data_IF_276818350830
#
_entry.id   IF_276818350830
#
_cell.length_a   1.000
_cell.length_b   1.000
_cell.length_c   1.000
_cell.angle_alpha   90.00
_cell.angle_beta   90.00
_cell.angle_gamma   90.00
#
_symmetry.space_group_name_H-M   'P 1'
#
loop_
_entity.id
_entity.type
_entity.pdbx_description
1 polymer ?
#
# COMPACT_ATOMS: atom_id res chain seq x y z
N UNK A 1 -20.62 -16.68 -8.45
CA UNK A 1 -22.11 -16.19 -8.43
C UNK A 1 -22.06 -16.32 -7.17
N UNK A 2 -23.11 -15.55 -6.61
CA UNK A 2 -23.80 -15.85 -4.60
C UNK A 2 -24.95 -16.97 -5.10
N UNK A 3 -24.93 -17.31 -4.07
CA UNK A 3 -25.81 -18.53 -3.73
C UNK A 3 -26.92 -18.24 -2.40
N UNK A 4 -26.12 -18.29 -1.08
CA UNK A 4 -26.70 -17.78 -0.26
C UNK A 4 -25.83 -16.49 0.47
N UNK A 5 -26.46 -16.26 2.08
CA UNK A 5 -25.79 -15.38 2.90
C UNK A 5 -26.46 -15.50 4.24
N UNK A 6 -25.93 -15.58 5.49
CA UNK A 6 -26.51 -15.24 6.63
C UNK A 6 -26.07 -14.43 6.97
N UNK A 7 -26.49 -13.93 8.29
CA UNK A 7 -26.47 -12.36 9.03
C UNK A 7 -26.70 -12.68 10.91
N UNK A 8 -25.62 -13.16 10.89
CA UNK A 8 -25.83 -13.38 12.73
C UNK A 8 -26.37 -12.52 13.20
N UNK A 9 -25.63 -11.28 12.99
CA UNK A 9 -26.05 -9.54 13.22
C UNK A 9 -25.23 -8.55 12.37
N UNK A 10 -26.17 -7.60 12.08
CA UNK A 10 -25.09 -6.53 11.22
C UNK A 10 -26.26 -5.51 11.06
N UNK A 11 -26.29 -4.19 11.81
CA UNK A 11 -27.31 -3.12 11.49
C UNK A 11 -28.67 -3.83 11.97
N UNK A 12 -29.08 -4.06 11.49
CA UNK A 12 -31.00 -4.03 11.67
C UNK A 12 -30.93 -5.83 11.76
N UNK A 13 -30.15 -6.09 11.41
CA UNK A 13 -30.28 -7.51 10.92
C UNK A 13 -29.62 -8.53 12.20
N UNK A 14 -30.80 -9.90 12.79
CA UNK A 14 -30.44 -10.38 13.44
C UNK A 14 -30.80 -12.11 12.66
N UNK A 15 -30.09 -12.89 12.57
CA UNK A 15 -30.44 -14.46 12.29
C UNK A 15 -30.86 -14.39 10.91
N UNK A 16 -30.47 -13.52 9.97
CA UNK A 16 -31.42 -13.77 8.64
C UNK A 16 -30.35 -14.20 7.66
N UNK A 17 -31.02 -15.29 7.33
CA UNK A 17 -30.77 -16.19 5.48
C UNK A 17 -31.43 -15.75 4.65
N UNK A 18 -30.51 -15.52 3.54
CA UNK A 18 -31.05 -14.96 2.23
C UNK A 18 -30.35 -15.63 1.02
N UNK A 19 -31.04 -17.04 0.45
CA UNK A 19 -30.79 -17.60 -1.02
C UNK A 19 -31.03 -16.54 -2.19
N UNK A 20 -29.92 -17.11 -2.78
CA UNK A 20 -30.15 -16.13 -4.11
C UNK A 20 -30.36 -17.17 -4.85
N UNK A 21 -31.34 -16.92 -6.08
CA UNK A 21 -31.94 -17.80 -7.51
C UNK A 21 -30.97 -17.44 -8.42
N UNK A 22 -30.92 -18.13 -9.65
CA UNK A 22 -30.33 -17.67 -10.86
C UNK A 22 -30.76 -16.66 -11.70
N UNK A 23 -29.55 -16.10 -12.46
CA UNK A 23 -30.17 -14.75 -13.25
C UNK A 23 -30.59 -13.34 -12.16
N UNK A 24 -31.67 -12.84 -12.57
CA UNK A 24 -31.93 -11.16 -11.45
C UNK A 24 -33.06 -11.84 -10.29
N UNK A 25 -32.14 -11.19 -9.15
CA UNK A 25 -32.69 -11.65 -7.92
C UNK A 25 -33.18 -10.16 -7.50
N UNK A 26 -34.80 -9.67 -7.12
CA UNK A 26 -35.13 -8.37 -6.91
C UNK A 26 -35.43 -8.15 -5.29
N UNK A 27 -34.68 -7.29 -4.57
CA UNK A 27 -34.80 -7.20 -3.41
C UNK A 27 -35.78 -6.14 -3.07
N UNK A 28 -36.53 -6.23 -2.67
CA UNK A 28 -37.97 -4.78 -2.13
C UNK A 28 -38.14 -4.89 -0.90
N UNK A 29 -38.26 -3.19 -0.50
CA UNK A 29 -38.66 -3.03 0.42
C UNK A 29 -38.94 -1.81 0.95
N UNK A 30 -39.58 -1.34 1.61
CA UNK A 30 -40.26 -0.04 1.98
C UNK A 30 -38.66 0.68 2.69
N UNK A 31 -38.86 2.20 2.28
CA UNK A 31 -37.27 2.87 3.25
C UNK A 31 -37.31 1.78 4.63
N UNK A 32 -36.11 2.27 4.92
CA UNK A 32 -35.57 1.41 5.98
C UNK A 32 -35.77 -0.02 6.36
N UNK A 33 -36.07 -1.15 5.32
CA UNK A 33 -36.06 -2.39 5.24
C UNK A 33 -35.09 -3.07 5.60
N UNK A 34 -33.42 -2.18 5.41
CA UNK A 34 -32.15 -3.08 5.11
C UNK A 34 -31.64 -2.88 4.07
N UNK A 35 -32.54 -2.66 2.52
CA UNK A 35 -31.92 -3.09 1.41
C UNK A 35 -30.13 -2.40 1.21
N UNK A 36 -29.89 -1.40 1.83
CA UNK A 36 -28.32 -0.77 1.69
C UNK A 36 -28.06 -1.43 3.50
N UNK A 37 -28.42 -1.62 3.96
CA UNK A 37 -27.75 -2.88 5.28
C UNK A 37 -27.22 -3.88 4.54
N UNK A 38 -28.00 -4.64 3.63
CA UNK A 38 -28.08 -6.09 3.08
C UNK A 38 -26.46 -5.86 1.83
N UNK A 39 -26.78 -4.70 1.23
CA UNK A 39 -25.86 -4.17 -0.06
C UNK A 39 -24.06 -4.13 0.85
N UNK A 40 -24.56 -3.31 1.79
CA UNK A 40 -22.75 -3.02 2.48
C UNK A 40 -22.23 -4.55 3.23
N UNK A 41 -23.42 -5.44 4.11
CA UNK A 41 -22.58 -6.42 4.35
C UNK A 41 -22.43 -7.33 3.63
N UNK A 42 -22.64 -7.67 1.75
CA UNK A 42 -21.98 -8.61 0.83
C UNK A 42 -20.59 -7.98 0.40
N UNK A 43 -20.83 -6.80 0.74
CA UNK A 43 -18.95 -5.88 0.24
C UNK A 43 -18.78 -6.18 1.49
N UNK A 44 -18.85 -6.16 2.87
CA UNK A 44 -18.21 -6.50 4.37
C UNK A 44 -17.76 -7.63 4.40
N UNK A 45 -18.40 -8.80 3.25
CA UNK A 45 -18.04 -10.43 3.80
C UNK A 45 -16.66 -10.17 2.56
N UNK A 46 -17.05 -9.61 1.46
CA UNK A 46 -15.70 -9.68 0.78
C UNK A 46 -14.64 -9.40 0.67
N UNK A 47 -14.39 -7.48 1.39
CA UNK A 47 -13.29 -6.97 1.53
C UNK A 47 -13.09 -6.70 3.22
N UNK A 48 -14.34 -7.22 4.02
CA UNK A 48 -13.90 -6.16 5.37
C UNK A 48 -14.57 -5.03 5.47
N UNK A 49 -14.98 -4.58 6.75
CA UNK A 49 -15.05 -3.20 7.51
C UNK A 49 -14.19 -3.40 8.56
N UNK A 50 -13.37 -1.82 8.14
CA UNK A 50 -12.40 -1.29 8.63
C UNK A 50 -12.77 -0.54 9.87
N UNK A 51 -12.63 -0.35 11.13
CA UNK A 51 -13.25 0.39 12.11
C UNK A 51 -12.07 2.04 11.82
N UNK A 52 -12.35 2.79 11.41
CA UNK A 52 -12.20 4.46 11.65
C UNK A 52 -11.38 5.18 12.60
N UNK A 53 -10.32 5.88 12.79
CA UNK A 53 -9.85 6.16 13.83
C UNK A 53 -10.34 7.98 14.12
N UNK A 54 -9.74 8.07 15.47
CA UNK A 54 -10.71 9.36 15.67
C UNK A 54 -11.89 10.24 15.34
N UNK A 55 -11.77 11.32 14.65
CA UNK A 55 -12.86 11.70 14.12
C UNK A 55 -14.01 11.07 13.22
N UNK A 56 -12.78 10.39 12.72
CA UNK A 56 -13.27 9.23 11.20
C UNK A 56 -14.27 8.26 12.01
N UNK A 57 -14.06 7.56 13.16
CA UNK A 57 -14.80 6.49 13.62
C UNK A 57 -16.55 7.04 13.96
N UNK A 58 -16.96 8.31 13.74
CA UNK A 58 -18.16 8.76 14.25
C UNK A 58 -19.04 8.23 13.27
N UNK A 59 -18.60 8.05 11.83
CA UNK A 59 -19.44 8.07 10.76
C UNK A 59 -18.86 6.87 10.19
N UNK A 60 -18.21 6.15 10.14
CA UNK A 60 -17.84 4.96 9.53
C UNK A 60 -18.76 3.59 9.28
N UNK A 61 -18.19 3.28 8.54
CA UNK A 61 -19.44 1.94 7.66
C UNK A 61 -19.43 1.19 9.19
N UNK A 62 -18.02 0.92 10.01
CA UNK A 62 -18.16 -0.31 10.83
C UNK A 62 -19.32 0.35 12.21
N UNK A 63 -18.99 1.43 12.61
CA UNK A 63 -20.10 2.13 13.71
C UNK A 63 -21.56 1.97 13.14
N UNK A 64 -21.49 2.37 11.81
CA UNK A 64 -23.15 2.34 11.32
C UNK A 64 -23.71 0.88 11.18
N UNK A 65 -22.87 -0.08 10.88
CA UNK A 65 -24.01 -0.91 10.59
C UNK A 65 -22.99 -1.93 11.74
N UNK A 66 -23.06 -1.61 13.19
CA UNK A 66 -22.33 -2.52 14.09
C UNK A 66 -24.02 -2.96 15.26
N UNK A 67 -24.63 -3.87 14.83
CA UNK A 67 -25.52 -4.76 15.45
C UNK A 67 -26.22 -3.80 16.48
N UNK A 68 -27.83 -3.15 16.00
CA UNK A 68 -28.19 -2.66 17.45
C UNK A 68 -29.02 -3.08 18.60
N UNK A 69 -29.36 -4.53 18.12
CA UNK A 69 -29.94 -5.08 19.72
C UNK A 69 -28.86 -6.05 20.13
N UNK A 70 -27.65 -6.73 19.82
CA UNK A 70 -26.77 -7.55 20.39
C UNK A 70 -25.35 -7.17 19.41
N UNK A 71 -24.59 -6.20 20.43
CA UNK A 71 -23.38 -5.93 19.41
C UNK A 71 -22.12 -7.15 19.33
N UNK A 72 -22.68 -7.90 20.00
CA UNK A 72 -21.94 -9.85 20.30
C UNK A 72 -21.44 -10.12 18.77
N UNK A 73 -22.64 -10.34 18.11
CA UNK A 73 -22.50 -11.20 17.28
C UNK A 73 -22.56 -10.69 15.58
N UNK A 74 -21.66 -9.46 15.90
CA UNK A 74 -21.15 -8.71 14.88
C UNK A 74 -20.47 -9.39 13.37
N UNK A 75 -21.00 -10.64 12.84
CA UNK A 75 -20.98 -11.65 12.23
C UNK A 75 -21.69 -12.29 11.03
N UNK A 76 -21.51 -13.02 10.93
CA UNK A 76 -22.11 -13.69 9.21
C UNK A 76 -21.25 -14.34 8.24
N UNK A 77 -22.01 -14.99 7.70
CA UNK A 77 -21.49 -16.21 6.46
C UNK A 77 -21.76 -16.02 4.93
N UNK A 78 -21.18 -15.92 3.67
CA UNK A 78 -21.93 -15.70 2.03
C UNK A 78 -21.09 -17.01 1.64
N UNK A 79 -22.30 -17.74 1.15
CA UNK A 79 -21.45 -18.99 0.22
C UNK A 79 -21.57 -18.19 -1.12
N UNK A 80 -20.61 -18.62 -2.41
CA UNK A 80 -20.35 -18.00 -3.80
C UNK A 80 -19.51 -19.35 -4.28
N UNK A 81 -20.34 -19.16 -5.62
CA UNK A 81 -19.72 -20.53 -6.21
C UNK A 81 -18.80 -19.58 -6.99
N UNK A 82 -17.37 -20.16 -7.76
CA UNK A 82 -16.18 -19.97 -8.47
C UNK A 82 -15.85 -21.23 -9.37
N UNK A 83 -15.79 -21.23 -10.38
CA UNK A 83 -15.65 -22.14 -11.34
C UNK A 83 -16.24 -23.86 -11.17
N UNK A 84 -17.27 -23.47 -10.65
CA UNK A 84 -17.77 -24.79 -10.32
C UNK A 84 -17.72 -25.30 -8.68
N UNK A 85 -16.66 -24.64 -8.20
CA UNK A 85 -16.47 -24.56 -6.65
C UNK A 85 -17.16 -23.83 -5.68
N UNK A 86 -18.00 -24.64 -4.67
CA UNK A 86 -18.59 -23.58 -3.68
C UNK A 86 -17.17 -22.89 -2.67
N UNK A 87 -17.49 -21.97 -2.37
CA UNK A 87 -16.71 -21.38 -1.30
C UNK A 87 -17.93 -20.16 -0.20
N UNK A 88 -17.30 -21.04 1.19
CA UNK A 88 -18.36 -20.56 2.06
C UNK A 88 -17.09 -19.26 2.62
N UNK A 89 -17.66 -17.99 2.79
CA UNK A 89 -16.64 -17.20 3.78
C UNK A 89 -17.18 -16.65 4.79
N UNK A 90 -16.73 -16.98 6.20
CA UNK A 90 -17.24 -16.33 7.40
C UNK A 90 -16.41 -15.87 7.70
N UNK A 91 -17.23 -13.95 8.46
CA UNK A 91 -16.37 -13.00 8.91
C UNK A 91 -16.81 -12.60 10.02
N UNK A 92 -16.36 -12.48 11.22
CA UNK A 92 -16.00 -11.85 12.31
C UNK A 92 -15.45 -10.09 12.15
N UNK A 93 -16.68 -9.55 12.49
CA UNK A 93 -16.11 -7.48 12.09
C UNK A 93 -15.70 -7.17 13.34
N UNK A 94 -15.97 -7.77 14.58
CA UNK A 94 -15.91 -6.89 16.20
C UNK A 94 -14.41 -6.88 15.89
N UNK A 95 -14.13 -5.97 16.33
CA UNK A 95 -12.63 -5.44 16.63
C UNK A 95 -11.55 -6.55 17.66
N UNK A 96 -12.16 -6.82 18.53
CA UNK A 96 -11.66 -7.42 19.66
C UNK A 96 -11.64 -9.20 19.11
N UNK A 97 -12.01 -9.74 18.27
CA UNK A 97 -12.36 -10.93 17.92
C UNK A 97 -12.06 -11.14 16.38
N UNK A 98 -12.28 -10.11 15.70
CA UNK A 98 -11.72 -9.96 14.22
C UNK A 98 -11.45 -11.30 13.69
N UNK A 99 -12.50 -12.04 12.43
CA UNK A 99 -11.60 -13.25 12.11
C UNK A 99 -12.04 -13.60 10.42
N UNK A 100 -11.15 -14.02 9.46
CA UNK A 100 -11.93 -14.53 8.28
C UNK A 100 -11.89 -15.94 8.71
N UNK A 101 -12.60 -16.98 7.48
CA UNK A 101 -12.79 -17.93 7.55
C UNK A 101 -12.97 -18.36 6.32
N UNK A 102 -12.41 -19.02 5.28
CA UNK A 102 -13.03 -19.43 4.03
C UNK A 102 -12.65 -21.01 3.72
N UNK A 103 -14.16 -21.56 3.38
CA UNK A 103 -14.05 -23.18 3.93
C UNK A 103 -14.22 -23.13 2.48
N UNK A 104 -13.94 -24.09 1.61
CA UNK A 104 -13.93 -24.97 0.49
C UNK A 104 -14.78 -26.18 0.99
N UNK A 105 -16.71 -25.42 -0.08
CA UNK A 105 -17.25 -26.76 0.84
C UNK A 105 -17.33 -27.93 -0.74
N UNK A 106 -16.66 -27.74 -1.61
CA UNK A 106 -16.83 -28.86 -2.46
C UNK A 106 -15.67 -29.65 -2.00
N UNK A 107 -14.70 -29.24 -1.48
CA UNK A 107 -13.70 -30.25 -1.19
C UNK A 107 -13.56 -30.86 0.59
N UNK A 108 -14.87 -29.90 0.85
CA UNK A 108 -14.65 -29.85 2.79
C UNK A 108 -13.29 -29.43 3.36
N UNK A 109 -12.93 -28.72 3.04
CA UNK A 109 -11.48 -27.91 3.33
C UNK A 109 -11.63 -26.47 3.46
N UNK A 110 -10.55 -26.32 4.54
CA UNK A 110 -10.71 -25.05 5.05
C UNK A 110 -9.16 -24.14 4.20
N UNK A 111 -9.39 -23.33 3.52
CA UNK A 111 -8.64 -22.54 2.79
C UNK A 111 -7.60 -21.64 3.53
N UNK A 112 -6.36 -21.19 3.38
CA UNK A 112 -5.68 -20.04 3.95
C UNK A 112 -6.49 -18.91 3.69
N UNK A 113 -7.14 -18.04 4.46
CA UNK A 113 -7.67 -16.70 4.68
C UNK A 113 -6.71 -16.03 4.26
N UNK A 114 -5.79 -15.60 3.43
CA UNK A 114 -4.99 -14.95 3.10
C UNK A 114 -5.62 -13.82 1.87
N UNK A 115 -4.94 -12.47 2.10
CA UNK A 115 -5.42 -11.45 1.15
C UNK A 115 -5.47 -11.41 -0.51
N UNK A 116 -3.79 -12.86 -0.85
CA UNK A 116 -3.94 -13.01 -2.25
C UNK A 116 -4.80 -14.50 -2.19
N UNK A 117 -5.36 -15.23 -1.60
CA UNK A 117 -6.20 -16.39 -1.73
C UNK A 117 -7.82 -15.44 -2.07
N UNK A 118 -7.98 -14.37 -1.13
CA UNK A 118 -9.11 -13.28 -1.66
C UNK A 118 -8.98 -12.50 -2.70
N UNK A 119 -7.95 -12.40 -3.33
CA UNK A 119 -7.46 -11.74 -4.76
C UNK A 119 -7.99 -12.40 -5.52
N UNK A 120 -7.20 -13.97 -5.84
CA UNK A 120 -7.37 -14.90 -6.44
C UNK A 120 -9.01 -15.58 -6.73
N UNK A 121 -9.67 -15.27 -5.58
CA UNK A 121 -10.91 -15.97 -5.19
C UNK A 121 -12.24 -15.10 -6.06
N UNK A 122 -11.72 -13.74 -6.01
CA UNK A 122 -11.90 -12.24 -6.56
C UNK A 122 -11.62 -11.87 -7.87
N UNK A 123 -10.37 -13.08 -8.52
CA UNK A 123 -10.19 -12.32 -9.88
C UNK A 123 -9.31 -11.45 -9.89
N UNK A 124 -8.82 -10.79 -9.09
CA UNK A 124 -8.09 -9.51 -8.79
C UNK A 124 -8.65 -8.35 -8.32
N UNK A 125 -10.27 -8.32 -8.22
CA UNK A 125 -10.95 -7.50 -7.99
C UNK A 125 -11.21 -6.71 -6.45
N UNK A 126 -10.52 -5.53 -6.43
CA UNK A 126 -10.25 -4.79 -5.51
C UNK A 126 -11.51 -4.16 -4.97
N UNK A 127 -12.01 -3.57 -3.90
CA UNK A 127 -12.71 -2.61 -2.90
C UNK A 127 -13.34 -1.58 -3.80
N UNK A 128 -12.44 -0.74 -4.42
CA UNK A 128 -12.33 0.37 -5.30
C UNK A 128 -13.03 0.05 -6.56
N UNK A 129 -12.60 -1.14 -7.21
CA UNK A 129 -13.23 -1.75 -8.60
C UNK A 129 -14.57 -2.41 -8.27
N UNK A 130 -14.86 -2.82 -7.52
CA UNK A 130 -16.15 -3.33 -7.02
C UNK A 130 -17.21 -2.50 -6.72
N UNK A 131 -16.78 -0.92 -6.04
CA UNK A 131 -17.37 -0.31 -5.80
C UNK A 131 -17.84 0.72 -6.84
N UNK A 132 -17.10 0.91 -8.01
CA UNK A 132 -17.10 1.97 -8.84
C UNK A 132 -17.55 0.56 -10.37
N UNK A 133 -17.42 -0.22 -10.07
CA UNK A 133 -18.23 -1.25 -11.35
C UNK A 133 -19.60 -2.59 -11.27
N UNK A 134 -19.05 -3.14 -10.29
CA UNK A 134 -20.19 -3.98 -9.72
C UNK A 134 -21.27 -3.18 -8.66
N UNK A 135 -20.94 -2.88 -7.91
CA UNK A 135 -21.99 -2.48 -6.68
C UNK A 135 -22.26 -0.89 -6.78
N UNK A 136 -22.96 -0.77 -7.66
CA UNK A 136 -23.50 0.44 -7.84
C UNK A 136 -24.40 1.21 -6.46
N UNK A 137 -24.31 2.24 -5.76
CA UNK A 137 -24.78 2.99 -4.68
C UNK A 137 -25.57 3.62 -5.11
N UNK A 138 -26.88 4.06 -4.19
CA UNK A 138 -28.02 4.86 -4.85
C UNK A 138 -27.15 6.15 -4.93
N UNK A 139 -27.84 7.13 -6.27
CA UNK A 139 -27.17 8.15 -5.99
C UNK A 139 -25.35 8.32 -6.63
N UNK A 140 -24.57 7.37 -6.60
CA UNK A 140 -23.08 7.21 -6.46
C UNK A 140 -23.35 6.47 -8.54
N UNK A 141 -23.17 7.60 -9.28
CA UNK A 141 -22.81 7.31 -10.91
C UNK A 141 -21.63 7.76 -10.82
N UNK A 142 -21.15 8.54 -10.20
CA UNK A 142 -19.72 9.22 -10.25
C UNK A 142 -18.53 8.39 -10.13
N UNK A 143 -17.37 8.28 -11.03
CA UNK A 143 -16.45 7.51 -10.51
C UNK A 143 -15.61 8.21 -9.38
N UNK A 144 -15.51 7.62 -8.37
CA UNK A 144 -14.75 7.56 -7.32
C UNK A 144 -12.90 7.91 -7.77
N UNK A 145 -12.35 8.84 -6.94
CA UNK A 145 -11.27 9.75 -7.47
C UNK A 145 -10.18 8.13 -6.95
N UNK A 146 -9.96 7.38 -6.09
CA UNK A 146 -9.56 6.22 -5.98
C UNK A 146 -9.61 5.03 -7.23
N UNK A 147 -10.75 5.00 -8.24
CA UNK A 147 -10.88 4.21 -8.86
C UNK A 147 -9.61 4.99 -10.20
N UNK A 148 -9.53 5.83 -10.21
CA UNK A 148 -8.26 6.99 -11.41
C UNK A 148 -7.40 6.53 -11.04
N UNK A 149 -7.04 6.56 -9.87
CA UNK A 149 -5.69 6.10 -9.76
C UNK A 149 -5.00 4.76 -9.62
N UNK A 150 -6.13 3.80 -9.62
CA UNK A 150 -6.00 2.38 -9.13
C UNK A 150 -5.64 2.32 -11.34
N UNK A 151 -6.44 2.60 -12.03
CA UNK A 151 -6.67 3.07 -13.19
C UNK A 151 -5.29 3.21 -13.71
N UNK A 152 -4.72 4.64 -13.71
CA UNK A 152 -2.98 5.17 -13.61
C UNK A 152 -2.27 4.40 -13.08
N UNK A 153 -2.32 3.81 -11.94
CA UNK A 153 -1.72 2.61 -11.50
C UNK A 153 -1.28 1.17 -12.45
N UNK A 154 -2.49 0.24 -12.66
CA UNK A 154 -2.80 -0.38 -13.11
C UNK A 154 -1.71 -0.27 -14.75
N UNK A 155 -2.23 0.99 -15.53
CA UNK A 155 -1.59 1.43 -16.75
C UNK A 155 -0.59 1.60 -16.62
N UNK A 156 0.63 1.91 -15.96
CA UNK A 156 1.91 2.21 -15.47
C UNK A 156 2.01 0.77 -15.01
N UNK A 157 1.79 -0.10 -14.20
CA UNK A 157 2.61 -1.20 -14.19
C UNK A 157 2.78 -1.94 -16.04
N UNK A 158 1.15 -2.08 -16.80
CA UNK A 158 1.53 -2.69 -17.89
C UNK A 158 2.63 -2.03 -18.96
N UNK A 159 2.99 -0.90 -18.49
CA UNK A 159 3.93 -0.15 -19.68
C UNK A 159 5.12 -0.54 -19.14
N UNK A 160 5.45 -0.76 -17.72
CA UNK A 160 6.39 -0.99 -17.41
C UNK A 160 7.17 -1.93 -17.09
N UNK A 161 6.23 -3.39 -16.65
CA UNK A 161 6.84 -4.12 -16.85
C UNK A 161 5.67 -5.84 -17.24
N UNK A 162 5.15 -4.93 -17.94
CA UNK A 162 3.66 -6.16 -18.33
C UNK A 162 2.95 -7.22 -17.25
N UNK A 163 3.58 -7.17 -15.96
CA UNK A 163 2.59 -7.89 -15.30
C UNK A 163 1.88 -7.08 -14.18
N UNK A 164 0.53 -7.21 -14.33
CA UNK A 164 -0.58 -6.49 -13.69
C UNK A 164 -0.25 -6.52 -12.37
N UNK A 165 -0.05 -8.22 -11.75
CA UNK A 165 0.11 -8.36 -10.24
C UNK A 165 1.43 -7.69 -9.91
N UNK A 166 2.39 -6.61 -10.25
CA UNK A 166 3.55 -6.06 -9.89
C UNK A 166 2.69 -4.42 -9.22
N UNK A 167 2.80 -4.37 -8.17
CA UNK A 167 2.32 -3.02 -7.61
C UNK A 167 3.44 -2.33 -7.63
N UNK A 168 3.78 -1.27 -8.61
CA UNK A 168 5.26 -0.28 -7.78
C UNK A 168 4.94 0.28 -6.77
N UNK A 169 3.72 1.17 -6.72
CA UNK A 169 3.38 1.94 -5.25
C UNK A 169 3.71 1.05 -3.97
N UNK A 170 2.83 -0.34 -3.73
CA UNK A 170 2.80 -0.97 -2.62
C UNK A 170 4.27 -1.61 -2.53
N UNK A 171 5.12 -1.97 -3.63
CA UNK A 171 6.71 -2.29 -3.35
C UNK A 171 7.73 -1.09 -3.08
N UNK A 172 7.29 0.25 -3.25
CA UNK A 172 8.14 1.06 -3.15
C UNK A 172 7.83 1.37 -1.39
N UNK A 173 6.20 1.60 -1.19
CA UNK A 173 5.99 1.52 0.43
C UNK A 173 6.28 0.80 1.16
N UNK A 174 6.39 -0.77 0.65
CA UNK A 174 7.12 -1.47 1.41
C UNK A 174 8.64 -1.42 1.98
N UNK A 175 9.36 -1.45 0.77
CA UNK A 175 10.83 -0.68 0.93
C UNK A 175 10.96 0.74 2.00
N UNK A 176 9.94 1.49 1.77
CA UNK A 176 9.97 3.23 2.90
C UNK A 176 10.29 2.13 4.40
N UNK A 177 8.72 1.88 4.30
CA UNK A 177 8.87 0.95 5.73
C UNK A 177 9.83 0.14 6.12
N UNK A 178 10.40 -0.92 5.58
CA UNK A 178 11.66 -1.71 5.51
C UNK A 178 13.19 -0.50 5.84
N UNK A 179 12.96 0.42 4.79
CA UNK A 179 14.11 1.64 5.47
C UNK A 179 13.86 2.11 6.74
N UNK A 180 12.29 2.48 6.95
CA UNK A 180 12.31 3.15 7.99
C UNK A 180 12.50 2.59 9.73
N UNK A 181 12.29 0.77 9.36
CA UNK A 181 12.08 -0.22 10.53
C UNK A 181 13.95 -0.26 10.98
N UNK A 182 14.92 -0.41 9.45
CA UNK A 182 16.22 -0.16 9.44
C UNK A 182 16.87 0.88 10.32
N UNK A 183 16.70 2.08 9.86
CA UNK A 183 16.96 3.44 10.72
C UNK A 183 16.32 3.53 12.03
N UNK A 184 15.52 3.05 12.75
CA UNK A 184 14.67 2.92 13.73
C UNK A 184 15.25 1.92 14.73
N UNK A 185 16.60 0.98 13.86
CA UNK A 185 16.72 -0.09 14.93
C UNK A 185 18.30 0.70 14.57
N UNK A 186 19.17 1.89 14.17
CA UNK A 186 20.49 2.60 14.27
C UNK A 186 20.62 3.27 15.48
N UNK A 187 21.18 3.17 15.92
CA UNK A 187 22.07 4.24 17.12
C UNK A 187 21.38 5.56 16.73
N UNK A 188 20.69 6.32 17.09
CA UNK A 188 20.42 8.12 16.64
C UNK A 188 21.67 8.61 16.38
N UNK A 189 22.50 8.62 17.66
CA UNK A 189 24.01 9.12 17.01
C UNK A 189 24.97 8.47 16.30
N UNK A 190 25.00 7.28 15.92
CA UNK A 190 25.46 6.98 14.84
C UNK A 190 25.35 7.08 13.68
N UNK A 191 23.89 7.59 13.45
CA UNK A 191 23.09 7.58 12.40
C UNK A 191 23.45 9.22 11.93
N UNK A 192 23.06 10.05 12.92
CA UNK A 192 23.95 11.75 12.69
C UNK A 192 24.89 11.37 12.29
N UNK A 193 26.15 11.20 13.07
CA UNK A 193 27.40 11.04 12.35
C UNK A 193 27.60 10.90 11.33
N UNK A 194 26.74 9.57 10.92
CA UNK A 194 27.19 9.25 9.10
C UNK A 194 26.49 10.22 8.31
N UNK A 195 25.34 10.71 8.63
CA UNK A 195 25.03 11.61 7.63
C UNK A 195 25.74 12.88 7.70
N UNK A 196 26.53 13.66 8.74
CA UNK A 196 27.13 14.59 9.37
C UNK A 196 28.55 14.29 8.12
N UNK A 197 29.20 13.05 8.29
CA UNK A 197 30.33 12.79 7.16
C UNK A 197 30.07 13.01 6.19
N UNK A 198 29.02 12.12 5.39
CA UNK A 198 28.46 12.06 4.06
C UNK A 198 28.33 13.54 3.62
N UNK A 199 27.74 14.22 4.76
CA UNK A 199 27.44 15.34 4.00
C UNK A 199 28.79 16.34 4.06
N UNK A 200 30.19 16.22 4.71
CA UNK A 200 31.60 16.84 4.85
C UNK A 200 32.21 15.91 3.58
N UNK A 201 32.40 14.93 3.26
CA UNK A 201 32.48 14.14 2.14
C UNK A 201 32.59 14.67 0.89
N UNK A 202 30.74 15.12 0.59
CA UNK A 202 30.59 15.77 -0.58
C UNK A 202 30.96 17.29 -0.65
N UNK A 203 30.84 17.97 0.69
CA UNK A 203 31.20 19.33 0.20
C UNK A 203 32.62 19.39 -0.09
N UNK A 204 33.74 18.48 0.31
CA UNK A 204 35.19 18.26 0.18
C UNK A 204 35.44 17.74 -1.27
N UNK A 205 34.54 16.85 -1.90
CA UNK A 205 34.07 16.47 -3.35
C UNK A 205 33.87 17.99 -4.42
N UNK A 206 33.18 18.68 -3.94
CA UNK A 206 32.69 19.62 -4.08
C UNK A 206 33.56 20.72 -4.85
N UNK A 207 34.18 20.94 -3.37
CA UNK A 207 35.46 21.63 -3.45
C UNK A 207 36.74 21.10 -4.35
N UNK A 208 36.85 20.51 -4.45
CA UNK A 208 38.15 19.51 -4.92
C UNK A 208 38.07 19.74 -6.47
N UNK A 209 36.12 19.38 -6.92
CA UNK A 209 35.92 19.84 -8.43
C UNK A 209 35.41 20.94 -8.65
N UNK A 210 35.66 22.27 -7.90
CA UNK A 210 35.57 23.83 -8.07
C UNK A 210 36.79 24.10 -8.90
N UNK A 211 36.46 25.38 -10.02
CA UNK A 211 37.32 25.92 -10.34
C UNK A 211 38.66 26.62 -9.88
N UNK A 212 38.09 27.12 -8.32
CA UNK A 212 38.74 27.33 -7.65
C UNK A 212 40.35 26.37 -7.23
N UNK A 213 40.25 25.36 -7.07
CA UNK A 213 40.90 24.14 -6.74
C UNK A 213 41.91 24.05 -7.75
N UNK A 214 41.35 23.84 -8.83
CA UNK A 214 42.31 23.92 -10.40
C UNK A 214 43.21 25.55 -10.37
N UNK A 215 42.39 26.45 -10.00
CA UNK A 215 43.30 27.14 -9.95
C UNK A 215 44.52 27.51 -8.85
N UNK A 216 44.16 27.05 -8.09
CA UNK A 216 44.98 26.84 -6.88
C UNK A 216 46.42 26.04 -7.01
N UNK A 217 45.63 24.98 -7.41
CA UNK A 217 46.81 23.80 -8.06
C UNK A 217 47.66 24.11 -9.10
N UNK A 218 47.48 25.43 -10.53
CA UNK A 218 47.80 25.66 -11.00
C UNK A 218 48.65 26.61 -10.21
N UNK A 219 48.71 27.31 -10.38
CA UNK A 219 49.41 28.76 -9.43
C UNK A 219 50.54 28.03 -8.47
N UNK A 220 50.18 27.03 -7.65
CA UNK A 220 51.02 26.04 -6.88
C UNK A 220 52.16 25.33 -7.57
N UNK A 221 51.89 25.17 -8.78
CA UNK A 221 52.59 23.98 -9.86
C UNK A 221 53.28 25.18 -10.61
N UNK A 222 53.19 26.28 -10.85
CA UNK A 222 53.58 27.56 -11.81
C UNK A 222 54.64 27.86 -10.48
N UNK A 223 54.33 28.43 -9.63
CA UNK A 223 55.21 28.69 -8.46
C UNK A 223 56.40 27.91 -8.00
N UNK A 224 56.22 26.63 -8.14
CA UNK A 224 56.90 25.51 -7.76
C UNK A 224 57.74 25.35 -9.14
N UNK A 225 57.81 25.86 -10.06
CA UNK A 225 58.26 25.81 -11.59
C UNK A 225 59.28 27.10 -11.42
N UNK A 226 58.98 27.77 -11.18
CA UNK A 226 59.64 29.14 -11.09
C UNK A 226 60.98 28.98 -9.99
N UNK A 227 61.02 28.58 -9.03
CA UNK A 227 61.68 27.98 -7.75
C UNK A 227 62.44 27.35 -8.21
N UNK A 228 62.14 26.39 -8.81
CA UNK A 228 63.42 25.33 -9.21
C UNK A 228 63.87 25.74 -10.62
N UNK A 229 63.63 26.45 -11.54
CA UNK A 229 64.32 27.44 -12.32
C UNK A 229 65.26 28.67 -12.03
N UNK A 230 64.64 29.25 -11.14
CA UNK A 230 65.76 30.20 -10.34
C UNK A 230 66.77 29.50 -9.70
N UNK A 231 66.21 28.27 -8.77
CA UNK A 231 67.75 27.33 -7.91
C UNK A 231 68.67 26.72 -9.18
N UNK A 232 68.11 27.08 -10.40
CA UNK A 232 68.78 25.99 -11.27
C UNK A 232 68.99 26.90 -12.40
N UNK A 233 69.14 28.29 -12.14
CA UNK A 233 69.85 29.61 -12.37
C UNK A 233 70.94 29.91 -12.19
N UNK A 234 70.56 30.01 -10.80
CA UNK A 234 71.84 30.65 -9.72
C UNK A 234 72.66 28.91 -9.44
N UNK A 235 72.52 28.14 -9.35
CA UNK A 235 73.32 26.67 -9.84
C UNK A 235 74.03 27.41 -11.13
N UNK A 236 73.60 27.15 -12.04
CA UNK A 236 74.82 27.84 -12.99
C UNK A 236 75.70 28.68 -13.20
N UNK A 237 75.31 29.41 -12.67
CA UNK A 237 75.92 31.09 -12.35
C UNK A 237 76.85 30.75 -11.65
N UNK A 238 76.53 30.13 -10.19
CA UNK A 238 78.19 29.46 -9.33
C UNK A 238 79.00 28.57 -10.08
N UNK A 239 78.61 27.68 -10.93
CA UNK A 239 79.24 26.61 -11.59
C UNK A 239 79.96 27.90 -12.83
N UNK A 240 79.69 28.96 -12.56
CA UNK A 240 80.39 29.82 -14.20
C UNK A 240 81.53 30.36 -14.02
N UNK A 241 81.10 31.20 -12.21
CA UNK A 241 82.16 32.22 -11.59
C UNK A 241 82.81 31.10 -10.83
N UNK A 242 83.02 29.67 -10.72
CA UNK A 242 84.06 28.94 -10.01
C UNK A 242 85.36 28.48 -10.54
N UNK A 243 85.18 28.64 -12.25
CA UNK A 243 86.26 28.74 -13.29
C UNK A 243 87.27 30.26 -13.15
#
# INVERSE_FOLDING_TARGET
>A
RLLELHIDGFGKFHDRTISFNDGINIIYGKNEAGKSTLHTFIRGMLFGIERGRGRAAKNDLYTKYEPWENSGTYEGWLRLEKDGTIYRIERRFRKENKSLKIINETKGLEENASPEFISRLLNGLTETMYNNTISIGQLKSATEDGMVTELKNYIANMNTTGNISLNITKATAFLRNQKRSLEAGLIPEASREFTSLLAEIRNVEAEIAGPEYENQLAAYQNMRTQVMTGLFAILLDGFYHAR
#
